data_IF_050298299187
#
_entry.id   IF_050298299187
#
_cell.length_a   1.000
_cell.length_b   1.000
_cell.length_c   1.000
_cell.angle_alpha   90.00
_cell.angle_beta   90.00
_cell.angle_gamma   90.00
#
_symmetry.space_group_name_H-M   'P 1'
#
loop_
_entity.id
_entity.type
_entity.pdbx_description
1 polymer ?
#
# COMPACT_ATOMS: atom_id res chain seq x y z
N UNK A 1 53.89 42.71 -6.24
CA UNK A 1 53.06 42.05 -6.79
C UNK A 1 53.14 40.38 -5.52
N UNK A 2 51.83 40.17 -4.84
CA UNK A 2 52.20 39.22 -3.90
C UNK A 2 52.30 38.00 -4.47
N UNK A 3 52.96 37.48 -4.78
CA UNK A 3 52.96 35.78 -5.17
C UNK A 3 52.05 35.05 -4.38
N UNK A 4 50.99 34.38 -5.09
CA UNK A 4 50.11 33.25 -4.46
C UNK A 4 51.51 32.22 -4.25
N UNK A 5 51.54 31.36 -2.84
CA UNK A 5 52.66 30.59 -2.53
C UNK A 5 52.01 29.09 -2.78
N UNK A 6 53.20 28.05 -3.35
CA UNK A 6 52.73 26.90 -3.41
C UNK A 6 51.72 26.27 -2.72
N UNK A 7 52.23 27.11 -1.12
CA UNK A 7 51.00 26.19 -0.10
C UNK A 7 50.34 26.97 -0.14
N UNK A 8 49.66 27.91 -0.72
CA UNK A 8 48.36 28.30 -0.83
C UNK A 8 47.46 27.69 -1.88
N UNK A 9 48.03 26.90 -2.83
CA UNK A 9 47.60 26.73 -4.32
C UNK A 9 47.29 24.86 -3.50
N UNK A 10 47.76 24.69 -2.86
CA UNK A 10 47.84 23.05 -2.15
C UNK A 10 46.35 23.51 -1.17
N UNK A 11 46.62 23.94 -0.31
CA UNK A 11 45.39 23.92 0.66
C UNK A 11 44.21 24.58 0.07
N UNK A 12 44.24 25.41 -1.05
CA UNK A 12 43.09 25.49 -1.88
C UNK A 12 42.32 24.37 -2.66
N UNK A 13 42.98 23.40 -3.35
CA UNK A 13 42.77 22.43 -4.10
C UNK A 13 42.80 21.24 -2.62
N UNK A 14 43.07 21.09 -1.92
CA UNK A 14 42.51 20.40 -0.31
C UNK A 14 41.47 20.78 -0.15
N UNK A 15 40.86 21.73 0.56
CA UNK A 15 39.65 22.45 0.78
C UNK A 15 38.58 22.18 -0.35
N UNK A 16 38.54 22.18 -1.65
CA UNK A 16 37.86 22.39 -2.72
C UNK A 16 38.21 20.71 -3.09
N UNK A 17 38.88 20.08 -3.18
CA UNK A 17 38.71 18.21 -2.92
C UNK A 17 37.61 17.90 -2.12
N UNK A 18 38.32 18.09 -0.67
CA UNK A 18 37.16 17.54 0.17
C UNK A 18 35.54 18.09 0.07
N UNK A 19 35.40 19.37 -0.19
CA UNK A 19 34.37 19.65 -0.39
C UNK A 19 33.17 19.36 -1.61
N UNK A 20 33.61 19.09 -2.75
CA UNK A 20 33.26 18.15 -3.99
C UNK A 20 33.35 16.38 -3.71
N UNK A 21 33.82 15.72 -2.66
CA UNK A 21 33.81 14.78 -2.53
C UNK A 21 32.81 14.64 -1.67
N UNK A 22 32.70 15.63 -0.59
CA UNK A 22 31.55 15.59 0.38
C UNK A 22 30.00 15.77 -0.63
N UNK A 23 30.01 16.32 -1.17
CA UNK A 23 28.67 17.10 -2.09
C UNK A 23 28.55 15.83 -2.71
N UNK A 24 29.36 15.14 -3.53
CA UNK A 24 29.20 13.50 -4.33
C UNK A 24 28.93 12.43 -2.98
N UNK A 25 29.28 12.54 -2.20
CA UNK A 25 28.63 11.37 -1.17
C UNK A 25 27.51 11.60 -0.83
N UNK A 26 26.70 12.64 -0.92
CA UNK A 26 25.35 13.33 -0.07
C UNK A 26 24.70 12.85 -1.85
N UNK A 27 24.69 13.42 -2.46
CA UNK A 27 24.12 13.11 -4.22
C UNK A 27 23.96 11.72 -4.40
N UNK A 28 25.18 10.56 -4.02
CA UNK A 28 24.89 9.39 -4.30
C UNK A 28 24.19 8.77 -3.08
N UNK A 29 24.40 8.78 -1.87
CA UNK A 29 22.85 9.05 -0.66
C UNK A 29 21.27 9.04 -1.33
N UNK A 30 21.42 10.44 -1.66
CA UNK A 30 19.89 10.78 -1.57
C UNK A 30 19.47 10.12 -3.10
N UNK A 31 20.38 9.45 -4.09
CA UNK A 31 19.74 8.94 -5.43
C UNK A 31 19.30 7.63 -5.04
N UNK A 32 20.13 7.03 -3.43
CA UNK A 32 19.81 5.48 -3.29
C UNK A 32 18.67 5.88 -2.20
N UNK A 33 18.38 6.96 -1.75
CA UNK A 33 16.74 6.95 -1.23
C UNK A 33 15.61 6.94 -1.91
N UNK A 34 15.88 7.49 -2.95
CA UNK A 34 14.70 8.25 -4.16
C UNK A 34 13.90 7.20 -4.11
N UNK A 35 14.68 5.84 -4.29
CA UNK A 35 13.95 4.27 -5.01
C UNK A 35 13.21 4.15 -3.73
N UNK A 36 13.39 4.43 -2.78
CA UNK A 36 12.72 3.65 -1.70
C UNK A 36 11.89 4.40 -1.14
N UNK A 37 11.83 6.21 -1.38
CA UNK A 37 10.61 6.80 -1.39
C UNK A 37 9.51 6.53 -2.28
N UNK A 38 9.69 6.64 -3.55
CA UNK A 38 8.59 5.96 -4.82
C UNK A 38 8.03 4.81 -4.43
N UNK A 39 9.04 3.63 -3.55
CA UNK A 39 8.32 2.37 -3.31
C UNK A 39 7.19 2.71 -2.52
N UNK A 40 7.42 3.51 -1.38
CA UNK A 40 7.09 3.87 -0.20
C UNK A 40 5.32 4.75 -0.83
N UNK A 41 5.25 5.81 -1.77
CA UNK A 41 4.94 6.44 -1.93
C UNK A 41 3.45 5.60 -2.92
N UNK A 42 3.57 4.49 -3.48
CA UNK A 42 3.60 4.07 -4.76
C UNK A 42 2.45 2.87 -3.20
N UNK A 43 3.19 2.36 -2.32
CA UNK A 43 2.75 1.30 -1.39
C UNK A 43 1.54 2.15 -0.39
N UNK A 44 1.72 3.51 -0.41
CA UNK A 44 0.85 4.22 0.19
C UNK A 44 -0.89 4.50 -0.84
N UNK A 45 -0.39 4.50 -1.91
CA UNK A 45 -1.53 4.23 -3.19
C UNK A 45 -2.55 3.10 -2.91
N UNK A 46 -1.43 1.90 -3.12
CA UNK A 46 -1.89 0.85 -3.13
C UNK A 46 -3.01 -0.06 -1.91
N UNK A 47 -2.50 1.00 -0.93
CA UNK A 47 -3.63 0.82 0.73
C UNK A 47 -4.24 1.62 0.55
N UNK A 48 -4.46 2.68 -0.03
CA UNK A 48 -5.78 3.39 -0.29
C UNK A 48 -6.89 2.48 -1.30
N UNK A 49 -6.30 2.49 -2.29
CA UNK A 49 -6.78 1.38 -3.36
C UNK A 49 -7.54 0.49 -2.99
N UNK A 50 -6.84 -0.55 -1.82
CA UNK A 50 -7.44 -1.41 -1.24
C UNK A 50 -8.57 -1.29 -0.49
N UNK A 51 -8.48 -0.14 0.95
CA UNK A 51 -9.52 0.83 1.19
C UNK A 51 -10.97 0.68 0.41
N UNK A 52 -10.57 1.14 -0.58
CA UNK A 52 -11.95 1.86 -2.14
C UNK A 52 -12.74 1.10 -1.92
N UNK A 53 -11.72 -0.17 -2.43
CA UNK A 53 -12.04 -1.38 -3.03
C UNK A 53 -13.42 -2.12 -2.46
N UNK A 54 -12.82 -2.26 -0.47
CA UNK A 54 -13.76 -2.40 0.22
C UNK A 54 -15.27 -1.50 0.66
N UNK A 55 -14.80 -0.30 0.27
CA UNK A 55 -15.62 0.93 0.32
C UNK A 55 -17.17 0.47 -1.23
N UNK A 56 -16.12 0.28 -2.05
CA UNK A 56 -16.60 0.35 -3.15
C UNK A 56 -17.29 -1.10 -3.39
N UNK A 57 -17.39 -2.70 -2.58
CA UNK A 57 -18.13 -3.30 -2.58
C UNK A 57 -19.33 -2.76 -1.42
N UNK A 58 -19.30 -2.18 -0.46
CA UNK A 58 -20.23 -2.12 0.82
C UNK A 58 -21.58 -0.78 -0.29
N UNK A 59 -20.49 0.49 -0.95
CA UNK A 59 -21.82 1.03 -1.80
C UNK A 59 -22.04 0.46 -2.72
N UNK A 60 -22.00 -0.65 -3.00
CA UNK A 60 -23.05 -1.26 -4.40
C UNK A 60 -23.86 -1.82 -3.62
N UNK A 61 -23.59 -2.87 -2.07
CA UNK A 61 -24.52 -3.51 -1.44
C UNK A 61 -25.79 -2.84 -1.57
N UNK A 62 -25.64 -1.14 -1.21
CA UNK A 62 -26.64 -0.08 -0.93
C UNK A 62 -27.13 0.02 -2.17
N UNK A 63 -26.61 0.18 -3.15
CA UNK A 63 -27.49 0.49 -4.52
C UNK A 63 -28.21 -0.33 -5.54
N UNK A 64 -27.83 -1.75 -4.77
CA UNK A 64 -28.52 -3.09 -4.93
C UNK A 64 -29.48 -3.35 -3.71
N UNK A 65 -29.74 -2.96 -2.74
CA UNK A 65 -30.58 -3.28 -1.60
C UNK A 65 -30.41 -4.39 -1.25
N UNK A 66 -29.11 -4.47 -0.70
CA UNK A 66 -28.90 -5.65 -0.07
C UNK A 66 -28.14 -5.44 1.46
N UNK A 67 -27.38 -6.08 2.26
CA UNK A 67 -26.93 -6.05 3.58
C UNK A 67 -25.67 -5.16 2.99
N UNK A 68 -25.39 -4.22 3.90
CA UNK A 68 -24.05 -3.58 3.39
C UNK A 68 -22.56 -4.06 3.42
N UNK A 69 -22.82 -5.24 4.00
CA UNK A 69 -21.65 -5.68 5.08
C UNK A 69 -21.51 -6.80 4.19
N UNK A 70 -22.35 -7.40 2.72
CA UNK A 70 -22.26 -8.25 1.88
C UNK A 70 -20.88 -8.42 1.38
N UNK A 71 -20.38 -9.88 1.51
CA UNK A 71 -19.12 -10.01 1.12
C UNK A 71 -18.08 -9.64 1.49
N UNK A 72 -18.13 -9.03 3.07
CA UNK A 72 -17.25 -8.34 3.81
C UNK A 72 -17.15 -9.10 4.67
N UNK A 73 -17.25 -10.36 4.40
CA UNK A 73 -16.55 -11.41 5.93
C UNK A 73 -15.63 -10.89 6.48
N UNK A 74 -15.44 -11.13 7.61
CA UNK A 74 -14.15 -11.24 8.87
C UNK A 74 -13.52 -12.33 9.03
N UNK A 75 -12.32 -11.88 8.48
CA UNK A 75 -11.05 -12.24 7.87
C UNK A 75 -9.34 -11.68 8.02
N UNK A 76 -8.58 -12.07 8.19
CA UNK A 76 -7.22 -12.14 8.55
C UNK A 76 -6.73 -11.92 7.20
N UNK A 77 -7.32 -12.14 5.98
CA UNK A 77 -6.31 -12.50 4.58
C UNK A 77 -7.01 -12.09 3.64
N UNK A 78 -7.94 -11.95 3.01
CA UNK A 78 -8.25 -11.21 1.92
C UNK A 78 -7.27 -10.71 0.87
N UNK A 79 -7.44 -11.13 -0.60
CA UNK A 79 -6.99 -10.67 -2.11
C UNK A 79 -8.12 -10.21 -2.41
N UNK A 80 -7.86 -8.61 -3.07
CA UNK A 80 -8.95 -8.31 -4.09
C UNK A 80 -8.27 -7.26 -4.72
N UNK A 81 -9.01 -6.35 -6.01
CA UNK A 81 -7.93 -5.73 -6.58
C UNK A 81 -9.57 -4.78 -7.20
N UNK A 82 -8.93 -3.98 -8.09
CA UNK A 82 -9.96 -3.02 -8.43
C UNK A 82 -11.31 -3.30 -9.19
N UNK A 83 -10.82 -4.73 -9.56
CA UNK A 83 -12.00 -5.52 -10.05
C UNK A 83 -13.20 -6.17 -9.59
N UNK A 84 -12.76 -6.24 -8.05
CA UNK A 84 -13.13 -6.82 -6.88
C UNK A 84 -14.73 -6.08 -6.40
N UNK A 85 -15.87 -6.61 -6.95
CA UNK A 85 -16.81 -5.66 -6.43
C UNK A 85 -17.52 -4.88 -7.45
N UNK A 86 -16.73 -4.88 -8.41
CA UNK A 86 -16.90 -3.91 -9.57
C UNK A 86 -18.27 -5.07 -10.53
N UNK A 87 -18.91 -4.49 -11.61
CA UNK A 87 -20.14 -5.22 -12.68
C UNK A 87 -19.59 -5.03 -13.35
N UNK A 88 -19.83 -5.90 -14.20
CA UNK A 88 -20.57 -6.97 -14.53
C UNK A 88 -20.82 -8.36 -13.57
N UNK A 89 -19.65 -8.54 -13.22
CA UNK A 89 -19.58 -10.09 -12.72
C UNK A 89 -19.27 -9.82 -11.27
N UNK A 90 -19.16 -8.65 -10.74
CA UNK A 90 -18.63 -8.47 -9.36
C UNK A 90 -17.74 -9.34 -8.12
N UNK A 91 -17.00 -9.68 -8.79
CA UNK A 91 -15.80 -10.68 -8.36
C UNK A 91 -15.80 -10.57 -6.77
N UNK A 92 -15.94 -11.84 -6.12
CA UNK A 92 -15.45 -11.31 -4.31
C UNK A 92 -13.98 -11.58 -4.62
N UNK A 93 -13.49 -10.88 -3.10
CA UNK A 93 -12.39 -11.07 -2.45
C UNK A 93 -11.94 -12.92 -2.35
N UNK A 94 -10.82 -12.94 -2.40
CA UNK A 94 -10.15 -14.44 -2.41
C UNK A 94 -9.37 -14.39 -1.79
N UNK A 95 -9.56 -15.67 -0.60
CA UNK A 95 -8.79 -15.91 0.36
C UNK A 95 -7.09 -16.22 0.01
N UNK A 96 -6.59 -15.43 0.84
CA UNK A 96 -5.03 -15.50 0.50
C UNK A 96 -4.41 -16.96 0.30
N UNK A 97 -3.48 -17.24 -0.41
CA UNK A 97 -2.56 -18.28 -0.08
C UNK A 97 -2.40 -18.56 1.58
N UNK A 98 -2.85 -20.14 2.02
CA UNK A 98 -1.74 -20.39 3.56
C UNK A 98 -0.41 -20.93 3.74
N UNK A 99 0.12 -20.13 4.74
CA UNK A 99 0.14 -18.92 5.60
C UNK A 99 -0.10 -17.62 5.19
N UNK A 100 -1.11 -17.03 5.80
CA UNK A 100 -1.13 -15.56 5.34
C UNK A 100 0.52 -15.09 5.65
N UNK A 101 1.36 -15.05 5.09
CA UNK A 101 2.40 -14.24 5.35
C UNK A 101 3.18 -14.11 3.91
N UNK A 102 4.20 -13.21 3.78
CA UNK A 102 4.29 -12.39 2.73
C UNK A 102 5.21 -13.16 1.66
N UNK A 103 5.79 -14.87 1.88
CA UNK A 103 6.45 -15.61 1.26
C UNK A 103 4.72 -16.21 0.41
N UNK A 104 4.05 -16.31 0.67
CA UNK A 104 2.93 -17.05 0.54
C UNK A 104 1.93 -16.23 -0.21
N UNK A 105 2.01 -15.02 -0.05
CA UNK A 105 1.11 -13.77 -0.75
C UNK A 105 1.14 -13.90 -2.24
N UNK A 106 0.47 -13.04 -3.09
CA UNK A 106 0.75 -12.99 -4.56
C UNK A 106 1.21 -11.47 -4.64
N UNK A 107 1.80 -11.45 -5.69
CA UNK A 107 2.29 -10.34 -6.19
C UNK A 107 1.50 -9.73 -6.56
N UNK A 108 0.81 -8.20 -6.50
CA UNK A 108 0.04 -7.43 -7.67
C UNK A 108 1.00 -7.45 -8.74
N UNK A 109 0.46 -7.71 -9.77
CA UNK A 109 0.90 -6.94 -11.00
C UNK A 109 0.15 -5.89 -11.56
N UNK A 110 0.90 -5.34 -12.33
CA UNK A 110 0.11 -4.08 -13.32
C UNK A 110 0.22 -4.15 -14.54
N UNK A 111 -1.01 -3.79 -15.13
CA UNK A 111 -1.30 -3.85 -16.23
C UNK A 111 -0.80 -3.03 -17.70
N UNK A 112 -0.93 -2.77 -18.81
CA UNK A 112 -0.68 -2.17 -19.88
C UNK A 112 -1.31 -0.38 -19.20
N UNK A 113 -2.58 -0.54 -18.65
CA UNK A 113 -2.91 0.81 -18.29
C UNK A 113 -2.98 1.59 -17.13
N UNK A 114 -1.49 0.80 -16.05
CA UNK A 114 -1.36 1.39 -14.83
C UNK A 114 -1.88 0.54 -13.75
N UNK A 115 -3.32 -0.20 -14.11
CA UNK A 115 -3.69 -0.93 -13.16
C UNK A 115 -3.64 -1.91 -12.15
N UNK A 116 -3.60 -1.42 -10.73
CA UNK A 116 -2.73 -2.92 -10.25
C UNK A 116 -3.85 -4.01 -9.62
N UNK A 117 -3.41 -5.48 -10.29
CA UNK A 117 -4.79 -6.79 -10.00
C UNK A 117 -3.80 -7.69 -9.94
N UNK A 118 -4.44 -9.51 -9.37
CA UNK A 118 -4.21 -10.45 -9.64
C UNK A 118 -4.08 -11.86 -10.68
N UNK A 119 -4.40 -10.88 -11.86
CA UNK A 119 -4.74 -11.72 -13.09
C UNK A 119 -3.92 -11.35 -13.87
N UNK A 120 -3.62 -10.48 -14.25
CA UNK A 120 -2.56 -10.31 -15.56
C UNK A 120 -1.80 -9.30 -15.05
N UNK A 121 -1.02 -9.20 -16.73
CA UNK A 121 0.11 -7.66 -16.36
C UNK A 121 1.53 -8.61 -15.64
N UNK A 122 2.40 -7.30 -15.61
CA UNK A 122 3.85 -7.60 -14.96
C UNK A 122 3.67 -7.68 -13.35
N UNK A 123 4.52 -8.59 -13.19
CA UNK A 123 4.45 -9.01 -11.35
C UNK A 123 5.11 -7.81 -10.68
N UNK A 124 4.66 -7.14 -10.25
CA UNK A 124 5.48 -5.64 -8.76
C UNK A 124 6.17 -6.22 -8.02
N UNK A 125 7.08 -5.75 -7.25
CA UNK A 125 7.24 -5.89 -5.82
C UNK A 125 6.47 -6.10 -4.78
N UNK A 126 5.01 -5.41 -4.74
CA UNK A 126 3.97 -5.18 -4.03
C UNK A 126 3.44 -6.35 -3.55
N UNK A 127 2.91 -6.91 -2.43
CA UNK A 127 1.92 -7.88 -2.19
C UNK A 127 1.12 -7.10 -1.28
N UNK A 128 -0.23 -7.16 -1.15
CA UNK A 128 -1.37 -6.64 -0.77
C UNK A 128 -2.03 -7.88 0.09
N UNK A 129 -2.88 -7.65 1.37
CA UNK A 129 -3.50 -8.24 2.04
C UNK A 129 -4.43 -6.82 2.59
N UNK A 130 -6.04 -7.52 2.56
CA UNK A 130 -6.74 -6.73 2.95
C UNK A 130 -7.29 -7.29 4.46
N UNK A 131 -7.91 -6.98 5.47
CA UNK A 131 -8.09 -7.26 6.68
C UNK A 131 -9.47 -6.66 7.57
N UNK A 132 -10.07 -7.52 7.41
CA UNK A 132 -11.83 -7.40 7.56
C UNK A 132 -11.89 -7.52 9.03
N UNK A 133 -12.12 -7.04 10.07
CA UNK A 133 -12.40 -6.95 11.79
C UNK A 133 -13.35 -6.64 12.41
N UNK A 134 -13.56 -6.63 13.53
CA UNK A 134 -14.34 -5.69 15.04
C UNK A 134 -15.89 -5.43 13.98
N UNK A 135 -16.19 -6.67 13.67
CA UNK A 135 -17.74 -6.25 13.02
C UNK A 135 -18.29 -6.33 14.53
N UNK A 136 -19.05 -5.40 15.05
CA UNK A 136 -19.78 -5.08 15.62
C UNK A 136 -21.43 -4.60 15.31
N UNK A 137 -22.17 -5.05 16.19
CA UNK A 137 -23.98 -4.49 16.08
C UNK A 137 -23.73 -3.46 17.60
N UNK A 138 -23.97 -2.15 17.17
CA UNK A 138 -24.21 -0.87 17.99
C UNK A 138 -25.30 -0.74 18.88
N UNK A 139 -25.89 -1.30 18.57
CA UNK A 139 -28.14 -1.68 19.27
C UNK A 139 -27.72 -1.59 20.55
N UNK A 140 -29.10 -0.89 21.34
CA UNK A 140 -29.15 -1.58 22.65
C UNK A 140 -30.66 -1.98 22.89
N UNK A 141 -31.40 -2.32 23.01
CA UNK A 141 -30.68 -4.03 22.87
C UNK A 141 -30.05 -4.13 21.46
N UNK A 142 -29.09 -5.08 21.24
CA UNK A 142 -28.97 -5.69 20.16
C UNK A 142 -30.18 -6.14 19.35
N UNK A 143 -29.72 -5.86 18.06
CA UNK A 143 -30.92 -6.34 16.86
C UNK A 143 -30.45 -7.37 15.74
N UNK A 144 -28.86 -7.86 16.16
CA UNK A 144 -28.48 -9.15 15.44
C UNK A 144 -27.98 -8.29 13.93
N UNK A 145 -27.78 -7.07 14.12
CA UNK A 145 -27.06 -6.57 12.36
C UNK A 145 -26.05 -5.55 12.80
N UNK A 146 -24.87 -5.94 11.81
CA UNK A 146 -24.16 -5.46 11.92
C UNK A 146 -23.78 -3.69 12.07
N UNK A 147 -23.11 -3.07 12.56
CA UNK A 147 -23.07 -1.40 12.15
C UNK A 147 -22.47 -1.10 12.07
N UNK A 148 -20.90 -1.75 12.62
CA UNK A 148 -19.40 -1.32 11.67
C UNK A 148 -18.76 -2.33 11.79
N UNK A 149 -17.91 -2.07 11.11
CA UNK A 149 -16.71 -2.90 10.86
C UNK A 149 -15.47 -2.40 10.69
N UNK A 150 -14.17 -2.52 10.77
CA UNK A 150 -13.17 -2.16 10.90
C UNK A 150 -12.45 -2.71 9.31
N UNK A 151 -11.76 -2.27 8.46
CA UNK A 151 -10.81 -2.93 7.70
C UNK A 151 -9.32 -2.20 7.76
N UNK A 152 -8.42 -3.25 7.55
CA UNK A 152 -7.10 -2.49 7.69
C UNK A 152 -6.54 -3.54 6.34
N UNK A 153 -5.78 -2.89 5.67
CA UNK A 153 -5.19 -2.97 4.28
C UNK A 153 -3.38 -2.74 4.71
N UNK A 154 -3.07 -3.97 4.44
CA UNK A 154 -1.12 -4.09 4.63
C UNK A 154 -0.99 -3.90 3.34
N UNK A 155 -0.02 -3.56 2.45
CA UNK A 155 1.13 -3.56 1.14
C UNK A 155 2.55 -3.63 1.94
N UNK A 156 3.16 -4.80 1.47
CA UNK A 156 4.33 -5.65 2.02
C UNK A 156 5.15 -5.81 0.64
N UNK A 157 6.22 -5.25 0.92
CA UNK A 157 7.42 -5.30 -0.49
C UNK A 157 9.04 -5.78 0.36
N UNK A 158 9.65 -5.96 -0.92
CA UNK A 158 11.35 -6.06 -0.59
C UNK A 158 11.87 -5.46 -1.16
N UNK A 159 12.89 -4.77 -0.63
CA UNK A 159 13.97 -4.01 -1.74
C UNK A 159 14.88 -4.00 -0.85
N UNK A 160 16.25 -3.92 -1.55
CA UNK A 160 17.89 -4.36 -1.59
C UNK A 160 17.66 -5.48 0.34
N UNK A 161 17.07 -6.50 0.14
CA UNK A 161 17.74 -7.34 0.88
C UNK A 161 16.08 -6.87 2.39
N UNK A 162 15.66 -5.67 2.43
CA UNK A 162 15.09 -5.42 3.68
C UNK A 162 13.13 -5.51 3.60
N UNK A 163 12.48 -5.83 4.27
CA UNK A 163 11.17 -5.73 4.34
C UNK A 163 10.32 -4.73 4.99
N UNK A 164 9.83 -4.08 3.81
CA UNK A 164 9.25 -2.93 4.36
C UNK A 164 7.10 -2.96 4.13
N UNK A 165 6.90 -2.48 5.00
CA UNK A 165 5.43 -2.33 4.84
C UNK A 165 4.40 -1.24 5.53
N UNK A 166 3.15 -1.21 4.75
CA UNK A 166 2.81 0.50 5.43
C UNK A 166 0.82 -0.16 5.24
N UNK A 167 0.17 0.11 6.17
CA UNK A 167 -0.77 0.30 6.63
C UNK A 167 -1.69 0.70 6.85
N UNK A 168 -3.05 1.27 6.13
CA UNK A 168 -4.06 2.03 6.38
C UNK A 168 -4.89 1.70 7.44
N UNK A 169 -5.86 2.01 7.79
CA UNK A 169 -7.35 1.38 8.78
C UNK A 169 -8.33 2.23 8.18
N UNK A 170 -9.39 1.91 8.17
CA UNK A 170 -10.64 2.91 8.99
C UNK A 170 -11.95 2.14 9.37
N UNK A 171 -12.58 2.70 9.37
CA UNK A 171 -13.95 2.20 10.45
C UNK A 171 -14.78 2.35 9.42
N UNK A 172 -16.07 1.28 8.37
CA UNK A 172 -16.95 1.90 7.72
C UNK A 172 -18.33 1.34 8.71
N UNK A 173 -19.31 2.22 8.42
CA UNK A 173 -20.64 2.32 8.93
C UNK A 173 -21.43 1.64 8.50
N UNK A 174 -22.92 1.04 8.45
CA UNK A 174 -23.74 1.20 8.22
C UNK A 174 -24.61 2.50 7.95
N UNK A 175 -24.54 3.55 7.21
CA UNK A 175 -25.39 4.62 7.30
C UNK A 175 -26.77 4.74 6.98
N UNK A 176 -27.27 3.63 6.27
CA UNK A 176 -28.66 3.52 5.79
C UNK A 176 -29.70 3.09 7.06
N UNK A 177 -28.98 2.72 8.28
CA UNK A 177 -30.45 2.07 9.50
C UNK A 177 -30.60 3.48 9.97
#
# INVERSE_FOLDING_TARGET
>A
MRSFTLLEVILAITVLTLAVSGSFILISQTIALVSVVQSKLIASYLVQEGIEVVKNIRDTNWLKIQPWDQSLEEGDCWEGDYQTGAPPDYPSFTSCPFPCQYDNLRFLNIDENNFYNYSFGDPTIFKRKIIISDKIDLDDPPDGEIDKLKVSVEVLWKEKGKMHSIIAQEYLYNWTK
#
